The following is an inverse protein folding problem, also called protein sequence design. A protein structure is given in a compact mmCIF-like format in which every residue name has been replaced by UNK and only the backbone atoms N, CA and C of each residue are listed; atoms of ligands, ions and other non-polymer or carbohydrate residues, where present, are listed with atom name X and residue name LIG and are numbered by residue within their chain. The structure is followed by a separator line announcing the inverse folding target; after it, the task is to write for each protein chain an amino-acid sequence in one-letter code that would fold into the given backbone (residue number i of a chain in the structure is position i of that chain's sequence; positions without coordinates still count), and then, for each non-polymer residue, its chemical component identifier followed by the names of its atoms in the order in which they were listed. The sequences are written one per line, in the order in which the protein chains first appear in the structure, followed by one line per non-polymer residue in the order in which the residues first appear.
data_IF_839004711801
#
_entry.id   IF_839004711801
#
_cell.length_a   1.000
_cell.length_b   1.000
_cell.length_c   1.000
_cell.angle_alpha   90.00
_cell.angle_beta   90.00
_cell.angle_gamma   90.00
#
_symmetry.space_group_name_H-M   'P 1'
#
loop_
_entity.id
_entity.type
_entity.pdbx_description
1 polymer ?
#
# COMPACT_ATOMS: atom_id res chain seq x y z
N UNK A 1 -27.23 37.14 -30.42
CA UNK A 1 -25.85 37.12 -29.65
C UNK A 1 -26.15 36.84 -28.42
N UNK A 2 -26.56 35.37 -27.45
CA UNK A 2 -27.19 35.29 -26.63
C UNK A 2 -26.04 35.55 -24.90
N UNK A 3 -26.89 36.71 -24.21
CA UNK A 3 -26.28 37.21 -22.97
C UNK A 3 -26.01 36.06 -22.24
N UNK A 4 -24.75 35.91 -21.74
CA UNK A 4 -23.88 34.59 -20.81
C UNK A 4 -24.42 35.50 -19.58
N UNK A 5 -24.82 34.97 -18.81
CA UNK A 5 -24.91 35.57 -17.25
C UNK A 5 -23.39 34.89 -16.56
N UNK A 6 -22.80 35.78 -16.44
CA UNK A 6 -21.36 35.27 -15.86
C UNK A 6 -21.29 34.99 -14.40
N UNK A 7 -22.42 35.10 -13.95
CA UNK A 7 -22.48 34.05 -12.03
C UNK A 7 -22.57 32.77 -12.56
N UNK A 8 -23.56 32.62 -13.81
CA UNK A 8 -23.96 31.00 -14.04
C UNK A 8 -22.56 30.45 -14.97
N UNK A 9 -22.28 31.01 -15.39
CA UNK A 9 -20.97 30.60 -16.31
C UNK A 9 -19.39 30.17 -15.13
N UNK A 10 -19.78 31.42 -14.23
CA UNK A 10 -18.36 30.84 -12.37
C UNK A 10 -18.96 29.89 -11.82
N UNK A 11 -20.15 29.38 -11.58
CA UNK A 11 -20.71 28.22 -10.89
C UNK A 11 -20.55 27.01 -11.55
N UNK A 12 -20.70 26.93 -13.06
CA UNK A 12 -20.61 26.19 -13.93
C UNK A 12 -18.94 25.59 -13.90
N UNK A 13 -18.01 26.54 -13.80
CA UNK A 13 -16.64 26.49 -13.83
C UNK A 13 -15.95 25.49 -12.84
N UNK A 14 -16.99 26.31 -11.42
CA UNK A 14 -16.70 25.81 -10.57
C UNK A 14 -16.94 24.20 -10.04
N UNK A 15 -18.38 24.08 -10.58
CA UNK A 15 -18.35 22.32 -10.27
C UNK A 15 -17.90 22.00 -11.11
N UNK A 16 -17.22 22.20 -12.17
CA UNK A 16 -16.61 20.89 -13.43
C UNK A 16 -14.96 20.72 -12.56
N UNK A 17 -14.65 21.72 -12.08
CA UNK A 17 -12.96 21.41 -11.15
C UNK A 17 -13.30 20.54 -9.87
N UNK A 18 -14.34 20.99 -9.21
CA UNK A 18 -14.87 19.79 -8.21
C UNK A 18 -14.90 18.37 -8.32
N UNK A 19 -15.33 18.29 -9.85
CA UNK A 19 -15.44 16.72 -9.96
C UNK A 19 -14.33 15.94 -10.57
N UNK A 20 -13.00 16.63 -11.23
CA UNK A 20 -11.97 16.08 -11.42
C UNK A 20 -11.13 16.40 -10.09
N UNK A 21 -11.46 17.11 -9.10
CA UNK A 21 -10.50 16.47 -7.94
C UNK A 21 -10.90 15.38 -6.94
N UNK A 22 -11.88 14.82 -7.08
CA UNK A 22 -11.91 13.92 -6.08
C UNK A 22 -12.14 12.37 -6.77
N UNK A 23 -11.47 12.09 -7.99
CA UNK A 23 -11.24 10.69 -8.26
C UNK A 23 -9.97 10.57 -9.03
N UNK A 24 -9.22 11.34 -8.69
CA UNK A 24 -7.68 10.87 -9.26
C UNK A 24 -6.69 10.84 -7.79
N UNK A 25 -7.02 9.78 -7.46
CA UNK A 25 -6.34 8.88 -6.92
C UNK A 25 -5.70 8.28 -7.82
N UNK A 26 -4.06 9.35 -8.18
CA UNK A 26 -3.25 8.22 -8.96
C UNK A 26 -2.52 7.65 -8.00
N UNK A 27 -3.30 5.78 -7.90
CA UNK A 27 -2.50 4.81 -7.20
C UNK A 27 -2.10 4.53 -8.21
N UNK A 28 -0.79 5.62 -8.76
CA UNK A 28 0.23 4.78 -9.38
C UNK A 28 0.76 3.93 -8.10
N UNK A 29 0.24 2.56 -8.09
CA UNK A 29 0.99 1.36 -7.34
C UNK A 29 1.95 2.00 -6.53
N UNK A 30 1.32 1.92 -5.40
CA UNK A 30 2.31 1.82 -3.98
C UNK A 30 2.83 0.00 -4.19
N UNK A 31 3.96 0.40 -5.57
CA UNK A 31 4.18 -0.99 -5.45
C UNK A 31 5.31 -1.32 -4.39
N UNK A 32 4.61 -1.88 -3.75
CA UNK A 32 5.23 -2.39 -2.42
C UNK A 32 5.16 -1.59 -1.07
N UNK A 33 4.10 -1.39 -0.63
CA UNK A 33 3.98 -1.16 0.94
C UNK A 33 4.85 -1.79 1.82
N UNK A 34 5.82 -0.64 2.77
CA UNK A 34 6.08 -1.06 3.05
C UNK A 34 5.77 -2.13 4.50
N UNK A 35 5.51 -3.66 3.61
CA UNK A 35 5.36 -4.46 4.52
C UNK A 35 6.43 -4.81 5.66
N UNK A 36 6.44 -4.57 6.74
CA UNK A 36 7.54 -4.89 7.61
C UNK A 36 7.95 -6.57 7.39
N UNK A 37 9.49 -6.23 7.21
CA UNK A 37 9.99 -7.29 7.39
C UNK A 37 9.94 -8.41 7.68
N UNK A 38 9.19 -9.00 8.00
CA UNK A 38 8.78 -10.49 9.13
C UNK A 38 10.61 -11.40 8.32
N UNK A 39 10.81 -11.52 9.14
CA UNK A 39 11.91 -12.77 8.59
C UNK A 39 11.29 -14.10 8.25
N UNK A 40 10.98 -14.38 7.21
CA UNK A 40 10.49 -16.20 7.10
C UNK A 40 10.75 -16.69 8.08
N UNK A 41 11.66 -16.81 8.69
CA UNK A 41 12.37 -17.83 10.26
C UNK A 41 12.51 -16.65 11.48
N UNK A 42 11.94 -17.73 12.60
CA UNK A 42 11.93 -16.92 13.58
C UNK A 42 13.03 -17.29 14.49
N UNK A 43 14.09 -16.54 14.80
CA UNK A 43 15.53 -16.94 15.18
C UNK A 43 15.33 -17.29 17.06
N UNK A 44 14.54 -16.70 17.74
CA UNK A 44 14.10 -16.92 18.81
C UNK A 44 13.88 -18.37 19.27
N UNK A 45 13.29 -19.14 18.09
CA UNK A 45 13.09 -20.52 18.11
C UNK A 45 13.84 -21.42 17.82
N UNK A 46 15.00 -20.93 17.93
CA UNK A 46 15.82 -21.82 16.64
C UNK A 46 16.86 -23.12 17.98
N UNK A 47 16.79 -24.15 17.80
CA UNK A 47 17.72 -24.74 18.36
C UNK A 47 19.08 -25.21 17.77
N UNK A 48 20.04 -24.58 18.21
CA UNK A 48 21.49 -24.83 17.58
C UNK A 48 22.29 -25.98 18.52
N UNK A 49 21.76 -26.58 18.82
CA UNK A 49 22.05 -27.95 19.24
C UNK A 49 21.71 -29.20 18.00
N UNK A 50 21.01 -28.86 17.22
CA UNK A 50 20.32 -29.68 16.19
C UNK A 50 21.17 -29.39 14.96
N UNK A 51 21.53 -30.47 13.67
CA UNK A 51 22.10 -30.32 13.23
C UNK A 51 21.23 -29.93 12.02
N UNK A 52 20.95 -28.87 11.61
CA UNK A 52 20.01 -28.63 10.38
C UNK A 52 19.98 -29.27 9.24
N UNK A 53 21.32 -30.29 8.86
CA UNK A 53 21.23 -30.94 7.25
C UNK A 53 20.46 -32.25 7.54
N UNK A 54 20.64 -32.52 9.00
CA UNK A 54 19.87 -33.85 9.98
C UNK A 54 18.18 -33.99 10.41
N UNK A 55 18.54 -32.55 10.54
CA UNK A 55 16.71 -32.16 11.27
C UNK A 55 16.53 -30.87 10.67
N UNK A 56 16.05 -30.30 9.75
CA UNK A 56 15.76 -28.79 9.64
C UNK A 56 14.82 -28.53 10.69
N UNK A 57 13.49 -29.31 10.83
CA UNK A 57 12.33 -28.86 10.91
C UNK A 57 12.65 -28.25 12.82
N UNK A 58 13.35 -29.13 13.28
CA UNK A 58 13.43 -29.10 14.91
C UNK A 58 14.66 -28.06 15.20
N UNK A 59 15.59 -27.90 14.22
CA UNK A 59 16.67 -26.71 14.16
C UNK A 59 16.38 -25.55 14.67
N UNK A 60 15.02 -25.38 13.39
CA UNK A 60 13.87 -24.16 13.21
C UNK A 60 13.02 -23.73 14.28
N UNK A 61 12.35 -25.06 15.39
CA UNK A 61 11.29 -24.76 15.95
C UNK A 61 11.61 -25.75 17.21
N UNK A 62 12.73 -25.58 17.48
CA UNK A 62 13.01 -26.54 18.97
C UNK A 62 13.02 -26.15 20.00
N UNK A 63 13.31 -24.71 20.26
CA UNK A 63 13.65 -24.19 21.90
C UNK A 63 12.46 -23.93 22.20
#
# INVERSE_FOLDING_TARGET
MNKINVNRLLLLVVLTIGILSCNKKTEMKKDIAETEKIPGIVLENMDTSVDPREDFYNYVNGN
#
